data_IF_027059462648
#
_entry.id   IF_027059462648
#
_cell.length_a   1.000
_cell.length_b   1.000
_cell.length_c   1.000
_cell.angle_alpha   90.00
_cell.angle_beta   90.00
_cell.angle_gamma   90.00
#
_symmetry.space_group_name_H-M   'P 1'
#
loop_
_entity.id
_entity.type
_entity.pdbx_description
1 polymer ?
#
# COMPACT_ATOMS: atom_id res chain seq x y z
N UNK A 1 -3.33 16.63 -7.04
CA UNK A 1 -3.99 17.03 -8.44
C UNK A 1 -5.50 17.05 -9.13
N UNK A 2 -6.59 16.77 -7.38
CA UNK A 2 -7.71 16.12 -7.83
C UNK A 2 -7.75 14.85 -8.28
N UNK A 3 -7.28 14.25 -8.70
CA UNK A 3 -7.07 12.65 -9.37
C UNK A 3 -6.91 12.01 -8.25
N UNK A 4 -7.54 10.84 -8.19
CA UNK A 4 -7.86 9.71 -7.02
C UNK A 4 -7.59 8.65 -8.77
N UNK A 5 -6.26 7.98 -7.94
CA UNK A 5 -5.75 6.46 -8.49
C UNK A 5 -5.28 5.39 -7.27
N UNK A 6 -5.46 4.47 -7.66
CA UNK A 6 -5.66 3.36 -6.52
C UNK A 6 -4.27 2.66 -6.94
N UNK A 7 -3.34 2.02 -6.28
CA UNK A 7 -2.68 1.15 -7.18
C UNK A 7 -2.87 0.06 -6.83
N UNK A 8 -2.74 -0.92 -8.12
CA UNK A 8 -2.45 -2.30 -7.87
C UNK A 8 -0.97 -2.86 -7.88
N UNK A 9 -0.92 -3.73 -6.79
CA UNK A 9 0.03 -4.12 -6.37
C UNK A 9 0.39 -5.54 -7.34
N UNK A 10 1.85 -6.21 -7.39
CA UNK A 10 1.89 -7.17 -8.01
C UNK A 10 1.36 -8.47 -7.91
N UNK A 11 1.41 -9.65 -8.39
CA UNK A 11 0.59 -10.49 -7.90
C UNK A 11 0.42 -11.57 -9.54
N UNK A 12 0.80 -12.76 -8.50
CA UNK A 12 0.80 -14.35 -9.67
C UNK A 12 1.72 -13.53 -11.09
N UNK A 13 3.20 -13.01 -10.57
CA UNK A 13 4.05 -12.33 -11.39
C UNK A 13 3.58 -11.69 -12.82
N UNK A 14 2.65 -11.12 -12.74
CA UNK A 14 1.91 -9.66 -13.04
C UNK A 14 2.69 -8.50 -12.49
N UNK A 15 3.38 -7.60 -12.86
CA UNK A 15 3.96 -6.68 -11.86
C UNK A 15 2.83 -5.60 -11.66
N UNK A 16 3.41 -4.29 -10.48
CA UNK A 16 2.24 -3.72 -9.70
C UNK A 16 1.76 -2.80 -11.46
N UNK A 17 0.77 -2.34 -11.18
CA UNK A 17 -0.15 -1.60 -11.97
C UNK A 17 -1.18 -0.44 -11.19
N UNK A 18 -0.91 0.65 -12.71
CA UNK A 18 -2.51 1.33 -12.11
C UNK A 18 -4.06 0.64 -13.00
N UNK A 19 -4.96 0.90 -12.61
CA UNK A 19 -6.35 0.78 -13.02
C UNK A 19 -7.16 1.76 -13.68
N UNK A 20 -7.23 1.90 -14.51
CA UNK A 20 -8.29 3.29 -15.08
C UNK A 20 -9.41 2.83 -15.99
N UNK A 21 -10.85 3.35 -15.56
CA UNK A 21 -11.73 3.86 -16.49
C UNK A 21 -12.02 4.60 -17.16
N UNK A 22 -12.03 4.16 -18.32
CA UNK A 22 -12.27 5.21 -19.38
C UNK A 22 -13.29 5.13 -19.65
N UNK A 23 -14.25 6.04 -19.69
CA UNK A 23 -16.34 6.44 -20.22
C UNK A 23 -16.10 7.53 -21.58
N UNK A 24 -16.84 6.76 -22.19
CA UNK A 24 -16.53 7.71 -23.28
C UNK A 24 -17.80 8.90 -22.90
N UNK A 25 -18.77 9.53 -22.44
CA UNK A 25 -19.24 10.29 -21.77
C UNK A 25 -19.02 11.67 -20.96
N UNK A 26 -18.71 10.99 -19.96
CA UNK A 26 -18.40 12.21 -19.19
C UNK A 26 -16.84 12.42 -19.02
N UNK A 27 -15.76 11.82 -19.48
CA UNK A 27 -14.30 11.60 -19.39
C UNK A 27 -13.59 12.61 -20.93
N UNK A 28 -14.26 11.99 -21.71
CA UNK A 28 -13.65 12.70 -22.80
C UNK A 28 -13.28 14.28 -23.11
N UNK A 29 -13.82 14.89 -22.18
CA UNK A 29 -13.55 16.62 -21.92
C UNK A 29 -12.55 16.65 -21.02
N UNK A 30 -12.19 15.68 -20.30
CA UNK A 30 -10.87 16.19 -19.16
C UNK A 30 -9.86 15.00 -19.53
N UNK A 31 -9.73 14.68 -20.82
CA UNK A 31 -8.41 13.63 -20.99
C UNK A 31 -6.96 14.32 -20.92
N UNK A 32 -7.59 15.77 -22.00
CA UNK A 32 -6.13 16.27 -21.98
C UNK A 32 -5.82 17.17 -20.34
N UNK A 33 -6.51 17.54 -19.45
CA UNK A 33 -6.29 17.83 -18.50
C UNK A 33 -5.54 16.67 -17.16
N UNK A 34 -6.20 15.73 -17.29
CA UNK A 34 -5.83 14.19 -16.51
C UNK A 34 -4.06 13.65 -17.57
N UNK A 35 -4.40 13.98 -18.84
CA UNK A 35 -2.55 13.32 -19.11
C UNK A 35 -1.41 14.84 -19.08
N UNK A 36 -1.82 15.94 -18.95
CA UNK A 36 -0.96 16.54 -18.42
C UNK A 36 -0.35 16.70 -17.06
N UNK A 37 -1.24 16.36 -16.06
CA UNK A 37 -1.86 16.08 -14.59
C UNK A 37 -0.41 14.94 -14.80
N UNK A 38 -1.04 13.50 -15.22
CA UNK A 38 -0.36 12.85 -15.27
C UNK A 38 1.15 12.76 -15.28
N UNK A 39 1.46 13.33 -16.41
CA UNK A 39 2.53 13.64 -16.98
C UNK A 39 3.55 14.27 -15.70
N UNK A 40 2.85 15.58 -15.10
CA UNK A 40 3.69 16.02 -14.16
C UNK A 40 3.89 15.54 -12.76
N UNK A 41 3.14 14.50 -12.29
CA UNK A 41 2.88 14.00 -11.32
C UNK A 41 4.31 12.46 -11.49
N UNK A 42 4.03 12.03 -12.77
CA UNK A 42 4.97 10.89 -12.71
C UNK A 42 6.54 11.95 -12.51
N UNK A 43 7.02 13.11 -13.42
CA UNK A 43 7.96 13.72 -13.26
C UNK A 43 8.30 14.05 -11.68
N UNK A 44 7.11 14.67 -10.99
CA UNK A 44 7.45 14.69 -9.74
C UNK A 44 7.75 13.21 -8.59
N UNK A 45 7.13 12.09 -8.96
CA UNK A 45 7.45 10.83 -8.62
C UNK A 45 8.98 10.13 -8.81
N UNK A 46 9.73 10.73 -9.86
CA UNK A 46 10.80 10.25 -10.14
C UNK A 46 11.46 11.29 -10.33
N UNK A 47 11.72 12.23 -9.08
CA UNK A 47 12.78 12.63 -8.14
C UNK A 47 12.41 12.30 -7.04
N UNK A 48 11.50 11.79 -6.41
CA UNK A 48 11.70 11.30 -5.14
C UNK A 48 12.60 9.96 -5.18
N UNK A 49 13.21 9.12 -3.51
CA UNK A 49 13.67 8.49 -3.77
C UNK A 49 12.37 7.38 -4.02
N UNK A 50 13.31 5.84 -3.89
CA UNK A 50 12.99 4.73 -4.57
C UNK A 50 11.89 4.21 -3.29
N UNK A 51 10.71 3.99 -3.07
CA UNK A 51 10.28 3.52 -1.79
C UNK A 51 9.88 1.65 -1.13
N UNK A 52 10.94 1.56 -2.62
CA UNK A 52 11.32 -0.23 -2.64
C UNK A 52 11.78 -0.44 -1.15
N UNK A 53 11.05 -1.45 -0.20
CA UNK A 53 11.52 -1.73 1.08
C UNK A 53 13.38 -2.64 0.70
N UNK A 54 14.02 -2.20 2.05
CA UNK A 54 15.11 -2.94 2.00
C UNK A 54 15.30 -3.92 1.92
N UNK A 55 16.02 -4.79 1.00
CA UNK A 55 16.34 -6.40 0.80
C UNK A 55 16.12 -7.09 1.98
N UNK A 56 16.68 -6.45 3.18
CA UNK A 56 16.93 -7.54 4.48
C UNK A 56 14.92 -7.69 5.55
N UNK A 57 14.90 -6.29 4.91
CA UNK A 57 13.46 -6.19 5.11
C UNK A 57 12.53 -7.33 4.43
N UNK A 58 12.71 -7.42 3.45
CA UNK A 58 11.98 -8.22 2.43
C UNK A 58 12.10 -9.95 3.05
N UNK A 59 13.34 -10.32 3.12
CA UNK A 59 14.05 -11.40 3.33
C UNK A 59 13.34 -12.21 4.99
N UNK A 60 13.53 -10.81 5.99
CA UNK A 60 12.69 -11.11 6.70
C UNK A 60 10.66 -11.61 6.57
N UNK A 61 10.18 -10.71 6.24
CA UNK A 61 8.84 -10.87 5.98
C UNK A 61 8.62 -11.88 5.03
N UNK A 62 9.54 -12.28 4.37
CA UNK A 62 9.52 -13.85 3.77
C UNK A 62 9.82 -15.34 4.72
N UNK A 63 10.24 -15.03 5.84
CA UNK A 63 11.24 -15.77 6.35
C UNK A 63 9.37 -15.92 8.09
N UNK A 64 8.57 -15.03 7.67
CA UNK A 64 7.60 -15.29 8.75
C UNK A 64 6.24 -15.95 8.51
N UNK A 65 6.00 -16.66 9.25
CA UNK A 65 4.71 -17.95 9.33
C UNK A 65 3.80 -17.24 9.70
N UNK A 66 2.61 -16.89 9.04
CA UNK A 66 1.39 -16.05 9.00
C UNK A 66 0.34 -16.98 10.09
N UNK A 67 0.76 -18.12 10.71
CA UNK A 67 0.02 -19.02 11.44
C UNK A 67 0.47 -18.82 12.46
N UNK A 68 1.64 -18.29 12.68
CA UNK A 68 2.32 -18.28 14.12
C UNK A 68 2.12 -16.48 15.01
N UNK A 69 1.50 -15.48 13.69
CA UNK A 69 1.34 -14.08 13.85
C UNK A 69 -0.12 -13.52 15.22
N UNK A 70 0.36 -13.50 16.04
CA UNK A 70 -0.37 -12.47 16.96
C UNK A 70 -0.80 -11.05 16.54
N UNK A 71 -1.81 -10.63 17.09
CA UNK A 71 -1.66 -8.94 16.73
C UNK A 71 -1.32 -7.88 17.37
N UNK A 72 -0.41 -8.49 18.99
CA UNK A 72 0.70 -8.20 19.20
C UNK A 72 2.27 -8.36 18.51
N UNK A 73 2.60 -9.39 17.58
CA UNK A 73 3.73 -9.08 16.77
C UNK A 73 2.96 -8.36 15.43
N UNK A 74 2.14 -8.72 15.18
CA UNK A 74 1.94 -7.95 14.21
C UNK A 74 1.67 -6.10 14.41
N UNK A 75 1.14 -5.70 15.46
CA UNK A 75 1.47 -4.85 15.88
C UNK A 75 3.20 -3.92 16.04
N UNK A 76 3.72 -4.65 16.17
CA UNK A 76 5.52 -4.48 16.47
C UNK A 76 5.77 -4.37 15.62
N UNK A 77 5.77 -5.21 14.43
CA UNK A 77 6.07 -5.14 12.83
C UNK A 77 5.60 -4.01 11.59
N UNK A 78 4.32 -3.37 12.25
CA UNK A 78 3.78 -2.29 11.93
C UNK A 78 4.63 -1.20 12.63
N UNK A 79 4.84 -1.09 13.34
CA UNK A 79 5.87 -0.25 14.40
C UNK A 79 7.06 -0.37 13.71
N UNK A 80 7.91 -1.06 13.17
CA UNK A 80 8.90 -1.16 12.62
C UNK A 80 8.94 -0.66 11.17
N UNK A 81 7.81 -0.22 10.65
CA UNK A 81 7.49 0.10 9.62
C UNK A 81 6.58 1.68 9.95
N UNK A 82 6.79 2.23 10.92
CA UNK A 82 6.72 3.64 11.15
C UNK A 82 5.16 3.76 11.60
N UNK A 83 4.09 2.30 11.31
CA UNK A 83 2.94 2.66 11.46
C UNK A 83 2.04 2.45 12.54
N UNK A 84 1.66 3.49 13.82
CA UNK A 84 0.92 3.07 15.01
C UNK A 84 -0.62 2.99 14.99
N UNK A 85 -1.38 2.23 15.47
CA UNK A 85 -2.72 1.78 16.06
C UNK A 85 -3.14 2.21 14.46
N UNK A 86 -4.26 2.41 14.33
CA UNK A 86 -5.18 2.81 12.57
C UNK A 86 -4.15 4.18 11.74
N UNK A 87 -3.54 5.08 12.57
CA UNK A 87 -2.78 5.85 11.89
C UNK A 87 -2.37 5.61 10.50
N UNK A 88 -2.73 5.79 9.12
CA UNK A 88 -1.83 6.08 8.28
C UNK A 88 -1.00 6.90 7.90
N UNK A 89 0.16 6.23 7.09
CA UNK A 89 1.15 7.51 6.50
C UNK A 89 0.56 8.38 5.45
N UNK A 90 0.61 9.69 5.17
CA UNK A 90 0.44 10.90 4.17
C UNK A 90 0.83 10.10 2.51
N UNK A 91 2.25 9.74 2.89
CA UNK A 91 2.52 8.92 1.57
C UNK A 91 1.86 7.52 1.75
N UNK A 92 1.48 6.82 1.26
CA UNK A 92 1.58 5.60 1.14
C UNK A 92 2.55 4.75 0.07
N UNK A 93 3.30 5.00 -0.69
CA UNK A 93 4.56 4.14 -1.66
C UNK A 93 5.16 3.24 -0.59
N UNK A 94 5.81 3.32 0.52
CA UNK A 94 6.42 2.79 1.32
C UNK A 94 5.73 1.83 1.93
N UNK A 95 4.32 1.54 2.28
CA UNK A 95 3.43 1.34 2.98
C UNK A 95 3.13 0.19 1.60
N UNK A 96 2.87 0.68 0.41
CA UNK A 96 2.45 -0.22 -0.45
C UNK A 96 3.58 -0.84 -1.36
N UNK A 97 5.03 -0.52 -0.95
CA UNK A 97 5.52 -1.31 -1.26
C UNK A 97 6.15 -2.33 -0.20
N UNK A 98 5.89 -2.29 0.41
CA UNK A 98 6.06 -3.54 1.75
C UNK A 98 4.85 -4.75 1.76
N UNK A 99 3.74 -3.85 1.29
CA UNK A 99 2.88 -4.96 1.39
C UNK A 99 3.12 -6.12 0.08
N UNK A 100 3.58 -5.20 -1.28
CA UNK A 100 4.15 -5.69 -2.22
C UNK A 100 4.74 -6.96 -2.28
N UNK A 101 5.80 -6.75 -1.79
CA UNK A 101 6.94 -7.49 -1.46
C UNK A 101 6.95 -8.61 -0.21
N UNK A 102 5.65 -9.12 0.06
CA UNK A 102 5.02 -9.82 1.62
C UNK A 102 4.25 -10.85 0.36
N UNK A 103 4.42 -12.18 1.08
CA UNK A 103 3.90 -13.28 0.87
C UNK A 103 2.40 -12.99 0.77
N UNK A 104 1.47 -13.44 0.13
CA UNK A 104 0.11 -13.07 -0.34
C UNK A 104 -0.41 -13.48 1.55
N UNK A 105 -0.48 -14.61 2.23
CA UNK A 105 -0.77 -15.04 2.84
C UNK A 105 -0.63 -14.20 4.33
N UNK A 106 0.90 -13.73 3.93
CA UNK A 106 1.28 -12.35 5.10
C UNK A 106 0.17 -11.69 5.70
N UNK A 107 -0.13 -10.72 4.21
CA UNK A 107 -0.53 -9.68 3.69
C UNK A 107 -2.04 -9.59 3.96
N UNK A 108 -2.52 -10.88 3.77
CA UNK A 108 -4.36 -11.31 4.32
C UNK A 108 -4.19 -11.09 5.33
N UNK A 109 -3.20 -12.08 6.65
CA UNK A 109 -3.38 -11.79 8.01
C UNK A 109 -2.93 -10.56 8.73
N UNK A 110 -2.05 -9.99 8.00
CA UNK A 110 -1.66 -8.54 8.52
C UNK A 110 -2.71 -7.76 8.24
N UNK A 111 -3.63 -7.12 7.15
CA UNK A 111 -5.00 -6.52 6.78
C UNK A 111 -6.02 -7.04 7.24
N UNK A 112 -6.07 -8.14 7.65
CA UNK A 112 -7.14 -8.91 8.25
C UNK A 112 -7.33 -8.52 10.08
N UNK A 113 -6.03 -8.13 11.09
CA UNK A 113 -5.82 -7.47 12.09
C UNK A 113 -5.61 -6.44 12.02
N UNK A 114 -5.14 -5.36 10.94
CA UNK A 114 -5.61 -3.90 11.01
C UNK A 114 -7.09 -3.88 10.47
N UNK A 115 -8.05 -4.45 9.69
CA UNK A 115 -9.36 -4.02 10.04
C UNK A 115 -9.73 -4.50 10.92
N UNK A 116 -9.96 -5.39 11.50
CA UNK A 116 -10.49 -6.01 13.25
C UNK A 116 -10.07 -4.72 14.29
N UNK A 117 -8.90 -4.73 14.34
CA UNK A 117 -8.69 -3.11 14.90
C UNK A 117 -9.30 -2.11 15.14
N UNK A 118 -9.77 -1.61 13.54
CA UNK A 118 -10.78 -0.53 13.40
C UNK A 118 -11.95 -0.46 13.60
N UNK A 119 -11.99 -2.03 13.99
CA UNK A 119 -13.92 -2.36 14.37
C UNK A 119 -13.91 -2.41 15.77
N UNK A 120 -12.73 -3.31 16.33
CA UNK A 120 -12.89 -3.37 18.03
C UNK A 120 -12.95 -2.18 18.55
N UNK A 121 -13.96 -2.52 20.07
CA UNK A 121 -13.96 -0.94 21.15
C UNK A 121 -12.66 -0.77 21.47
N UNK A 122 -11.94 0.36 21.64
CA UNK A 122 -10.79 0.32 22.51
C UNK A 122 -11.41 0.34 23.89
N UNK A 123 -10.73 -1.34 24.35
CA UNK A 123 -10.31 -1.42 25.80
C UNK A 123 -10.15 -0.29 26.58
N UNK A 124 -10.76 0.14 27.59
CA UNK A 124 -10.78 1.09 28.26
C UNK A 124 -9.04 0.76 29.51
N UNK A 125 -8.10 1.63 28.89
CA UNK A 125 -6.85 1.55 29.56
C UNK A 125 -7.10 2.85 30.94
#
# INVERSE_FOLDING_TARGET
RGWYVQPQLSFGGYPACMHLTVMSGTQVAIVDEFLGDLKTSIAAAKALPDASPAPSLVQLLQSLDPATLNSQTIAQLLGMAGIRGTDLPKRMAEINGLIDAMPPRLSEAILADFVNQMFVCPSEV
#
